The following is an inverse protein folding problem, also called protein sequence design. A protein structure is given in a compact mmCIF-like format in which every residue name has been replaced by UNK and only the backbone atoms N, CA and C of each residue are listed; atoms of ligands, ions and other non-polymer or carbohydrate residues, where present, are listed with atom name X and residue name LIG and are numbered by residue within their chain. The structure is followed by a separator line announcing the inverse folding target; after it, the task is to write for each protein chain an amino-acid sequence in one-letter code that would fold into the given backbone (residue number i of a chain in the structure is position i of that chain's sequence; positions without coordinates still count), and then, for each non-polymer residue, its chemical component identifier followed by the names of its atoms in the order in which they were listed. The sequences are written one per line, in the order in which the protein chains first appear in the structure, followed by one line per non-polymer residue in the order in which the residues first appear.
data_IF_047956785258
#
_entry.id   IF_047956785258
#
_cell.length_a   1.000
_cell.length_b   1.000
_cell.length_c   1.000
_cell.angle_alpha   90.00
_cell.angle_beta   90.00
_cell.angle_gamma   90.00
#
_symmetry.space_group_name_H-M   'P 1'
#
loop_
_entity.id
_entity.type
_entity.pdbx_description
1 polymer ?
#
# COMPACT_ATOMS: atom_id res chain seq x y z
N UNK A 1 -2.59 17.91 17.38
CA UNK A 1 -2.46 18.87 16.32
C UNK A 1 -3.07 18.24 15.02
N UNK A 2 -3.37 19.02 14.04
CA UNK A 2 -3.31 18.47 12.46
C UNK A 2 -2.63 18.96 11.83
N UNK A 3 -1.44 18.24 10.81
CA UNK A 3 -0.94 18.23 9.52
C UNK A 3 -2.03 18.35 8.27
N UNK A 4 -1.85 19.10 7.65
CA UNK A 4 -2.35 19.46 6.34
C UNK A 4 -1.15 19.39 5.40
N UNK A 5 -1.45 18.50 4.52
CA UNK A 5 -0.38 18.19 3.09
C UNK A 5 -1.16 18.72 2.03
N UNK A 6 -0.57 19.11 1.22
CA UNK A 6 -0.88 19.59 -0.27
C UNK A 6 0.02 18.48 -0.87
N UNK A 7 -1.00 17.67 -1.96
CA UNK A 7 -0.52 16.79 -2.75
C UNK A 7 -0.55 17.43 -4.42
N UNK A 8 -0.06 17.20 -5.30
CA UNK A 8 0.11 17.55 -6.74
C UNK A 8 -0.55 16.55 -7.32
N UNK A 9 -1.86 16.68 -7.66
CA UNK A 9 -2.09 15.52 -8.33
C UNK A 9 -2.20 16.09 -10.47
N UNK A 10 -2.22 15.17 -11.27
CA UNK A 10 -1.61 16.09 -12.17
C UNK A 10 -2.67 17.18 -12.58
N UNK A 11 -4.25 17.25 -12.73
CA UNK A 11 -5.23 18.30 -12.91
C UNK A 11 -5.30 19.13 -12.28
N UNK A 12 -4.48 19.22 -10.72
CA UNK A 12 -4.59 20.28 -10.18
C UNK A 12 -2.82 20.82 -9.93
N UNK A 13 -2.09 20.40 -10.73
CA UNK A 13 -0.82 20.33 -10.79
C UNK A 13 -0.40 21.96 -11.43
N UNK A 14 -1.09 22.78 -12.13
CA UNK A 14 -1.23 23.67 -12.44
C UNK A 14 -1.62 24.95 -11.73
N UNK A 15 -2.67 24.63 -10.68
CA UNK A 15 -3.26 24.95 -9.64
C UNK A 15 -2.54 25.36 -8.70
N UNK A 16 -1.35 24.15 -8.21
CA UNK A 16 -0.63 24.38 -7.24
C UNK A 16 0.90 24.88 -7.53
N UNK A 17 1.08 25.60 -8.50
CA UNK A 17 1.97 25.96 -9.12
C UNK A 17 2.89 24.97 -10.04
N UNK A 18 2.85 23.82 -10.33
CA UNK A 18 3.75 23.18 -11.20
C UNK A 18 2.92 23.92 -12.91
N UNK A 19 4.42 23.94 -13.36
CA UNK A 19 4.32 24.68 -14.28
C UNK A 19 4.27 22.95 -15.90
N UNK A 20 4.04 23.21 -17.34
CA UNK A 20 4.26 22.35 -17.95
C UNK A 20 5.65 21.67 -18.17
N UNK A 21 6.56 22.33 -17.95
CA UNK A 21 7.94 21.61 -17.86
C UNK A 21 8.13 20.85 -16.36
N UNK A 22 7.51 20.36 -15.66
CA UNK A 22 7.73 20.47 -14.20
C UNK A 22 8.58 21.15 -13.38
N UNK A 23 8.10 22.63 -13.31
CA UNK A 23 8.73 23.51 -12.64
C UNK A 23 7.87 23.80 -11.93
N UNK A 24 8.29 24.21 -10.55
CA UNK A 24 7.05 24.64 -9.67
C UNK A 24 7.28 26.27 -9.46
N UNK A 25 6.29 27.00 -9.64
CA UNK A 25 5.75 28.46 -9.29
C UNK A 25 6.27 28.63 -7.69
N UNK A 26 6.95 28.83 -7.21
CA UNK A 26 7.31 28.73 -5.92
C UNK A 26 6.60 30.45 -5.02
N UNK A 27 6.10 31.26 -5.76
CA UNK A 27 5.13 32.30 -5.74
C UNK A 27 3.78 31.95 -5.37
N UNK A 28 3.31 31.49 -6.62
CA UNK A 28 2.14 30.66 -6.60
C UNK A 28 1.68 29.74 -5.30
N UNK A 29 2.73 28.65 -5.55
CA UNK A 29 2.73 28.05 -3.75
C UNK A 29 3.11 28.69 -2.69
N UNK A 30 3.84 29.84 -2.63
CA UNK A 30 3.72 30.64 -1.50
C UNK A 30 2.57 31.12 -1.18
N UNK A 31 1.49 31.90 -1.88
CA UNK A 31 0.54 32.62 -2.27
C UNK A 31 -0.91 31.72 -1.73
N UNK A 32 -1.12 30.53 -2.34
CA UNK A 32 -1.59 29.47 -2.24
C UNK A 32 -1.24 29.07 -0.25
N UNK A 33 -0.29 28.79 -0.15
CA UNK A 33 -0.03 28.90 1.70
C UNK A 33 -0.05 30.22 2.53
N UNK A 34 -0.41 31.34 1.84
CA UNK A 34 -0.69 32.84 2.73
C UNK A 34 -2.05 32.53 2.61
N UNK A 35 -3.09 32.42 1.38
CA UNK A 35 -4.20 31.94 2.09
C UNK A 35 -5.03 30.88 2.25
N UNK A 36 -4.49 29.75 2.58
CA UNK A 36 -4.63 28.64 3.77
C UNK A 36 -4.43 29.37 4.91
N UNK A 37 -3.15 30.21 5.33
CA UNK A 37 -3.00 30.50 6.99
C UNK A 37 -4.09 31.48 7.06
N UNK A 38 -4.17 32.15 6.27
CA UNK A 38 -5.60 33.31 6.74
C UNK A 38 -6.93 32.81 6.60
N UNK A 39 -7.37 31.41 6.09
CA UNK A 39 -8.85 31.16 6.48
C UNK A 39 -8.27 30.14 7.77
N UNK A 40 -7.25 29.78 8.27
CA UNK A 40 -7.31 29.07 9.76
C UNK A 40 -7.02 30.33 10.58
N UNK A 41 -6.62 31.42 10.52
CA UNK A 41 -6.06 32.44 11.42
C UNK A 41 -8.28 33.17 11.74
N UNK A 42 -9.17 32.94 10.20
CA UNK A 42 -10.53 33.31 10.66
C UNK A 42 -11.01 32.19 11.16
N UNK A 43 -10.55 30.93 11.41
CA UNK A 43 -11.03 29.99 12.25
C UNK A 43 -10.67 30.28 13.83
N UNK A 44 -10.10 30.63 14.37
CA UNK A 44 -9.40 31.02 15.33
C UNK A 44 -8.09 30.51 15.77
N UNK A 45 -7.42 29.79 14.84
CA UNK A 45 -5.81 29.37 15.30
C UNK A 45 -5.08 30.16 15.01
N UNK A 46 -4.00 30.33 16.04
CA UNK A 46 -2.53 31.25 16.57
C UNK A 46 -1.35 31.04 15.97
N UNK A 47 -1.01 29.63 16.19
CA UNK A 47 -0.11 28.41 16.33
C UNK A 47 0.31 27.74 15.27
N UNK A 48 -0.26 28.49 14.03
CA UNK A 48 -0.10 27.62 12.71
C UNK A 48 1.49 28.01 12.23
N UNK A 49 2.14 26.54 11.80
CA UNK A 49 3.28 26.71 11.54
C UNK A 49 3.51 26.28 9.45
N UNK A 50 3.77 26.68 8.85
CA UNK A 50 3.03 27.05 7.76
C UNK A 50 4.94 27.07 6.78
N UNK A 51 5.34 25.61 5.89
CA UNK A 51 6.24 25.30 5.46
C UNK A 51 6.03 25.36 3.76
N UNK A 52 6.15 26.16 2.98
CA UNK A 52 5.56 25.74 1.63
C UNK A 52 6.71 25.56 0.53
N UNK A 53 8.25 24.96 1.16
CA UNK A 53 9.15 24.04 0.54
C UNK A 53 9.14 22.74 0.98
N UNK A 54 8.05 22.18 2.19
CA UNK A 54 7.81 21.12 2.37
C UNK A 54 6.18 20.51 1.52
N UNK A 55 5.24 21.58 1.07
CA UNK A 55 4.12 21.49 1.37
C UNK A 55 3.00 21.25 2.65
N UNK A 56 3.82 21.32 3.83
CA UNK A 56 2.82 21.01 5.18
C UNK A 56 2.33 22.45 5.75
N UNK A 57 1.57 22.45 6.12
CA UNK A 57 0.69 23.04 7.50
C UNK A 57 0.69 22.66 8.81
N UNK A 58 1.36 22.94 9.90
CA UNK A 58 1.12 22.31 11.08
C UNK A 58 0.36 22.80 11.72
N UNK A 59 -0.99 22.61 12.52
CA UNK A 59 -1.80 23.80 13.48
C UNK A 59 -2.09 22.92 14.98
N UNK A 60 -0.81 23.05 15.73
CA UNK A 60 -0.83 21.92 16.94
C UNK A 60 -2.05 22.39 18.07
N UNK A 61 -2.70 23.36 18.36
CA UNK A 61 -4.06 23.27 18.65
C UNK A 61 -5.29 22.55 18.09
N UNK A 62 -5.01 22.52 17.17
CA UNK A 62 -6.49 21.57 16.64
C UNK A 62 -5.82 20.49 17.09
N UNK A 63 -7.46 20.42 17.31
CA UNK A 63 -7.95 18.75 17.31
C UNK A 63 -8.83 17.58 16.80
N UNK A 64 -9.32 16.53 16.50
CA UNK A 64 -10.09 16.07 16.04
C UNK A 64 -11.23 16.61 15.72
N UNK A 65 -11.75 17.46 16.95
CA UNK A 65 -13.18 17.87 16.61
C UNK A 65 -13.34 19.49 15.71
N UNK A 66 -11.76 19.86 15.31
CA UNK A 66 -11.91 20.97 14.52
C UNK A 66 -11.68 20.53 13.27
N UNK A 67 -11.39 19.20 12.13
CA UNK A 67 -11.39 19.00 11.18
C UNK A 67 -12.30 19.44 10.22
N UNK A 68 -13.30 18.59 10.65
CA UNK A 68 -14.60 19.13 9.50
C UNK A 68 -14.63 20.88 8.93
N UNK A 69 -14.51 21.39 10.59
CA UNK A 69 -14.35 22.70 10.13
C UNK A 69 -13.70 23.20 9.43
N UNK A 70 -11.89 22.87 9.53
CA UNK A 70 -10.74 23.06 8.61
C UNK A 70 -11.05 22.68 7.31
N UNK A 71 -11.66 21.38 7.22
CA UNK A 71 -11.71 21.01 5.67
C UNK A 71 -12.84 21.80 4.91
N UNK A 72 -13.99 22.15 5.50
CA UNK A 72 -14.67 22.85 4.99
C UNK A 72 -14.33 24.00 4.33
N UNK A 73 -14.09 24.86 5.30
CA UNK A 73 -12.99 26.01 5.04
C UNK A 73 -12.17 26.21 3.80
N UNK A 74 -10.77 24.72 3.43
CA UNK A 74 -10.14 25.04 2.84
C UNK A 74 -10.74 23.79 1.64
N UNK A 75 -12.17 23.24 1.34
CA UNK A 75 -12.80 22.92 0.34
C UNK A 75 -13.49 24.20 -0.34
N UNK A 76 -13.50 25.48 0.65
CA UNK A 76 -14.35 26.30 -0.36
C UNK A 76 -13.44 27.08 -0.70
N UNK A 77 -11.92 27.26 0.03
CA UNK A 77 -10.59 27.89 -0.88
C UNK A 77 -9.96 27.33 -2.24
N UNK A 78 -10.50 26.32 -2.32
CA UNK A 78 -10.10 25.48 -3.33
C UNK A 78 -10.79 25.59 -4.10
N UNK A 79 -11.70 25.23 -3.90
CA UNK A 79 -13.12 25.96 -5.35
C UNK A 79 -13.10 27.16 -5.85
N UNK A 80 -12.85 28.00 -5.03
CA UNK A 80 -12.67 29.22 -5.59
C UNK A 80 -11.66 29.37 -6.31
N UNK A 81 -10.25 28.38 -5.68
CA UNK A 81 -8.94 28.86 -6.71
C UNK A 81 -9.17 27.86 -7.93
N UNK A 82 -10.25 27.57 -8.62
CA UNK A 82 -10.77 26.20 -10.06
C UNK A 82 -10.32 25.11 -9.18
N UNK A 83 -10.15 23.98 -8.36
CA UNK A 83 -10.05 23.08 -7.95
C UNK A 83 -11.05 22.32 -7.89
N UNK A 84 -10.82 20.92 -7.85
CA UNK A 84 -12.14 20.35 -8.13
C UNK A 84 -12.81 19.74 -6.72
N UNK A 85 -12.19 19.99 -5.57
CA UNK A 85 -12.53 19.97 -4.04
C UNK A 85 -11.39 18.58 -3.21
N UNK A 86 -11.35 19.08 -2.27
CA UNK A 86 -10.10 18.11 -1.54
C UNK A 86 -11.01 17.02 -1.48
N UNK A 87 -10.98 16.13 -2.27
CA UNK A 87 -11.31 14.71 -1.75
C UNK A 87 -10.54 14.30 -0.55
N UNK A 88 -11.46 13.57 0.86
CA UNK A 88 -10.78 12.91 2.13
C UNK A 88 -10.13 12.20 1.31
N UNK A 89 -8.79 11.60 1.26
CA UNK A 89 -8.01 10.57 1.20
C UNK A 89 -8.93 9.29 1.97
N UNK A 90 -9.68 8.32 1.09
CA UNK A 90 -10.09 6.84 2.36
C UNK A 90 -8.85 5.98 2.37
N UNK A 91 -8.30 5.53 3.31
CA UNK A 91 -7.33 4.61 3.20
C UNK A 91 -8.06 3.36 3.82
N UNK A 92 -7.50 1.99 3.13
CA UNK A 92 -8.04 0.72 4.02
C UNK A 92 -6.88 -0.13 4.42
N UNK A 93 -7.23 -0.28 5.69
CA UNK A 93 -5.68 -1.20 6.86
C UNK A 93 -6.02 -2.19 6.45
N UNK A 94 -4.69 -3.19 5.82
CA UNK A 94 -4.32 -4.54 5.89
C UNK A 94 -3.74 -5.07 6.71
N UNK A 95 -3.60 -6.28 6.99
CA UNK A 95 -2.82 -6.61 7.85
C UNK A 95 -1.19 -6.68 7.08
N UNK A 96 -0.29 -6.67 8.21
CA UNK A 96 1.02 -6.02 7.54
C UNK A 96 1.19 -7.82 6.96
N UNK A 97 1.62 -7.79 5.93
CA UNK A 97 1.88 -8.83 5.00
C UNK A 97 3.77 -8.94 5.01
N UNK A 98 4.14 -10.20 5.77
CA UNK A 98 5.89 -9.54 5.55
C UNK A 98 6.80 -10.29 4.56
N UNK A 99 8.02 -9.92 3.96
CA UNK A 99 8.12 -10.51 2.95
C UNK A 99 8.73 -12.02 3.62
N UNK A 100 9.21 -12.64 2.32
CA UNK A 100 9.74 -14.47 1.81
C UNK A 100 10.42 -14.23 3.27
N UNK A 101 11.15 -13.32 3.89
CA UNK A 101 12.66 -13.43 4.78
C UNK A 101 11.76 -12.98 5.83
N UNK A 102 10.98 -13.16 6.41
CA UNK A 102 10.49 -12.79 7.56
C UNK A 102 10.12 -11.32 8.48
N UNK A 103 11.46 -10.62 7.24
CA UNK A 103 10.99 -8.89 8.06
C UNK A 103 9.94 -8.11 6.47
N UNK A 104 10.34 -7.29 6.75
CA UNK A 104 9.26 -5.82 5.89
C UNK A 104 9.36 -6.44 4.35
N UNK A 105 8.36 -6.29 3.73
CA UNK A 105 8.61 -6.80 1.97
C UNK A 105 9.11 -5.58 1.03
N UNK A 106 9.78 -5.50 0.55
CA UNK A 106 10.55 -4.33 -0.27
C UNK A 106 10.88 -4.66 -1.52
N UNK A 107 10.16 -3.92 -2.52
CA UNK A 107 11.30 -4.37 -4.37
C UNK A 107 11.92 -3.90 -4.51
N UNK A 108 12.93 -3.03 -3.08
CA UNK A 108 14.22 -3.17 -3.47
C UNK A 108 15.10 -3.86 -3.42
N UNK A 109 14.93 -5.21 -2.78
CA UNK A 109 14.86 -6.06 -2.31
C UNK A 109 14.28 -7.25 -2.90
N UNK A 110 15.04 -7.67 -3.85
CA UNK A 110 14.12 -8.97 -4.33
C UNK A 110 13.78 -10.05 -3.92
N UNK A 111 14.81 -10.71 -2.93
CA UNK A 111 14.85 -11.83 -2.38
C UNK A 111 13.80 -12.07 -1.36
N UNK A 112 13.16 -10.73 -0.95
CA UNK A 112 12.03 -10.39 -0.46
C UNK A 112 10.38 -10.61 -0.93
N UNK A 113 10.37 -10.62 -1.63
CA UNK A 113 9.29 -10.20 -2.39
C UNK A 113 9.38 -11.16 -3.89
N UNK A 114 8.04 -11.47 -4.08
CA UNK A 114 8.01 -12.16 -5.15
C UNK A 114 7.23 -11.06 -6.51
N UNK A 115 7.58 -11.46 -7.39
CA UNK A 115 6.91 -10.05 -8.38
C UNK A 115 6.30 -10.28 -9.49
N UNK A 116 5.61 -9.79 -9.98
CA UNK A 116 4.15 -9.99 -10.93
C UNK A 116 4.95 -10.74 -12.54
N UNK A 117 6.14 -10.41 -12.61
CA UNK A 117 6.58 -10.94 -13.79
C UNK A 117 8.22 -11.72 -13.45
N UNK A 118 7.90 -12.18 -12.43
CA UNK A 118 8.73 -13.61 -11.71
C UNK A 118 8.46 -14.51 -12.63
N UNK A 119 9.13 -15.72 -13.07
CA UNK A 119 9.34 -17.27 -13.42
C UNK A 119 8.58 -17.51 -12.84
N UNK A 120 8.31 -18.93 -13.25
CA UNK A 120 7.38 -20.05 -12.04
C UNK A 120 8.73 -20.70 -11.41
N UNK A 121 9.84 -20.80 -11.87
CA UNK A 121 11.68 -21.72 -11.34
C UNK A 121 11.89 -20.61 -9.97
N UNK A 122 11.74 -19.01 -10.62
CA UNK A 122 12.04 -17.87 -9.22
C UNK A 122 11.23 -18.13 -8.46
N UNK A 123 9.96 -18.20 -8.93
CA UNK A 123 9.15 -17.98 -7.50
C UNK A 123 9.16 -19.33 -6.83
N UNK A 124 9.25 -20.72 -7.08
CA UNK A 124 9.44 -21.88 -6.50
C UNK A 124 10.76 -21.79 -5.94
N UNK A 125 11.95 -21.27 -6.11
CA UNK A 125 12.98 -21.17 -5.37
C UNK A 125 12.58 -20.18 -4.46
N UNK A 126 12.07 -18.57 -4.33
CA UNK A 126 12.11 -18.02 -3.03
C UNK A 126 11.47 -18.29 -2.20
N UNK A 127 9.78 -19.47 -2.89
CA UNK A 127 8.99 -19.90 -1.52
C UNK A 127 9.80 -21.28 -1.09
N UNK A 128 10.62 -21.63 -1.76
CA UNK A 128 11.32 -22.94 -0.65
C UNK A 128 12.70 -22.56 0.35
N UNK A 129 12.84 -20.73 -0.01
CA UNK A 129 13.51 -20.27 0.67
C UNK A 129 13.07 -19.25 1.77
N UNK A 130 12.00 -19.42 1.95
CA UNK A 130 10.89 -18.60 2.85
C UNK A 130 11.02 -18.33 3.88
N UNK A 131 11.20 -17.59 4.56
CA UNK A 131 11.06 -17.74 6.29
C UNK A 131 10.26 -18.65 7.11
N UNK A 132 10.01 -19.57 8.22
CA UNK A 132 9.34 -20.92 8.48
C UNK A 132 9.32 -20.49 10.08
N UNK A 133 7.62 -21.04 9.93
CA UNK A 133 7.38 -21.08 11.58
C UNK A 133 7.56 -22.83 12.09
N UNK A 134 8.32 -23.51 10.98
CA UNK A 134 8.31 -24.83 11.37
C UNK A 134 9.63 -24.92 12.43
N UNK A 135 9.44 -26.13 13.28
CA UNK A 135 10.55 -26.82 14.18
C UNK A 135 11.92 -27.03 13.58
N UNK A 136 12.95 -26.96 14.35
CA UNK A 136 14.51 -27.78 13.93
C UNK A 136 14.58 -28.88 13.07
N UNK A 137 13.80 -29.57 13.73
CA UNK A 137 13.69 -31.14 13.44
C UNK A 137 12.12 -31.67 12.95
N UNK A 138 12.30 -32.93 12.07
CA UNK A 138 10.82 -33.43 11.44
C UNK A 138 10.24 -33.89 13.43
N UNK A 139 10.94 -34.81 14.26
CA UNK A 139 10.37 -35.11 15.47
C UNK A 139 9.91 -33.98 16.40
N UNK A 140 10.58 -32.73 16.29
CA UNK A 140 9.95 -31.46 17.11
C UNK A 140 8.76 -31.12 16.70
N UNK A 141 8.76 -30.46 15.42
CA UNK A 141 7.67 -30.61 14.48
C UNK A 141 6.60 -31.28 14.52
N UNK A 142 6.76 -32.95 14.53
CA UNK A 142 5.83 -33.49 14.81
C UNK A 142 4.97 -33.74 16.52
N UNK A 143 6.41 -33.32 17.31
CA UNK A 143 5.70 -33.38 18.37
C UNK A 143 5.14 -31.90 19.26
N UNK A 144 5.49 -30.67 18.89
CA UNK A 144 5.06 -29.35 19.13
C UNK A 144 4.25 -28.49 18.15
N UNK A 145 3.97 -29.06 16.99
CA UNK A 145 3.88 -28.58 15.52
C UNK A 145 4.19 -27.16 15.22
N UNK A 146 4.02 -26.47 14.22
CA UNK A 146 4.58 -25.39 13.61
C UNK A 146 3.74 -24.07 14.38
N UNK A 147 4.48 -22.96 13.87
CA UNK A 147 3.33 -21.43 13.75
C UNK A 147 2.90 -20.90 12.77
N UNK A 148 1.49 -21.19 12.40
CA UNK A 148 1.19 -20.89 11.22
C UNK A 148 1.22 -18.88 11.31
N UNK A 149 1.27 -18.35 12.39
CA UNK A 149 1.22 -16.96 12.39
C UNK A 149 2.48 -16.24 11.88
N UNK A 150 3.62 -17.13 12.30
CA UNK A 150 4.93 -16.70 11.91
C UNK A 150 5.31 -17.07 10.17
N UNK A 151 4.39 -18.06 10.06
CA UNK A 151 4.79 -19.40 8.51
C UNK A 151 4.73 -18.27 7.33
N UNK A 152 5.86 -17.81 6.60
CA UNK A 152 5.63 -17.26 5.30
C UNK A 152 4.47 -17.52 4.32
N UNK A 153 5.03 -18.72 4.38
CA UNK A 153 4.15 -20.10 3.05
C UNK A 153 3.11 -19.83 3.51
N UNK A 154 2.05 -19.92 4.69
CA UNK A 154 1.03 -20.12 5.61
C UNK A 154 0.37 -18.13 5.21
N UNK A 155 1.00 -17.45 5.63
CA UNK A 155 0.64 -15.96 5.38
C UNK A 155 0.50 -15.73 4.03
N UNK A 156 1.12 -16.36 3.11
CA UNK A 156 0.88 -15.83 1.41
C UNK A 156 -0.68 -16.84 1.17
N UNK A 157 -0.35 -17.97 1.50
CA UNK A 157 -1.68 -18.34 1.25
C UNK A 157 -3.11 -17.70 1.53
N UNK A 158 -3.07 -17.27 2.87
CA UNK A 158 -4.08 -16.78 3.51
C UNK A 158 -4.15 -14.95 2.66
N UNK A 159 -3.25 -14.67 2.24
CA UNK A 159 -3.25 -13.28 2.20
C UNK A 159 -3.67 -12.90 0.20
N UNK A 160 -3.52 -13.95 -0.13
CA UNK A 160 -2.99 -13.99 -1.85
C UNK A 160 -3.66 -14.96 -2.28
N UNK A 161 -3.74 -16.44 -2.13
CA UNK A 161 -3.50 -17.32 -3.06
C UNK A 161 -4.59 -18.51 -2.37
N UNK A 162 -5.43 -18.50 -1.64
CA UNK A 162 -6.47 -19.20 -1.09
C UNK A 162 -7.61 -18.39 -0.32
N UNK A 163 -8.88 -18.61 -0.94
CA UNK A 163 -10.21 -18.23 -1.02
C UNK A 163 -11.06 -19.22 -0.09
N UNK A 164 -10.51 -19.89 0.35
CA UNK A 164 -11.16 -21.02 1.14
C UNK A 164 -11.03 -21.00 2.24
N UNK A 165 -11.42 -20.51 3.38
CA UNK A 165 -11.58 -20.13 4.59
C UNK A 165 -11.34 -21.27 4.95
N UNK A 166 -12.11 -22.64 4.83
CA UNK A 166 -12.71 -23.70 5.52
C UNK A 166 -11.08 -24.19 5.51
N UNK A 167 -10.85 -24.36 4.30
CA UNK A 167 -9.33 -24.88 4.39
C UNK A 167 -8.31 -24.36 4.52
N UNK A 168 -8.23 -23.03 4.61
CA UNK A 168 -6.80 -22.42 5.30
C UNK A 168 -7.17 -22.74 6.79
N UNK A 169 -8.63 -22.97 7.76
CA UNK A 169 -8.17 -23.22 9.30
C UNK A 169 -7.78 -24.68 9.31
N UNK A 170 -8.03 -25.56 8.33
CA UNK A 170 -7.62 -26.71 8.38
C UNK A 170 -6.73 -27.23 8.26
N UNK A 171 -5.38 -26.41 7.16
CA UNK A 171 -4.22 -26.34 6.90
C UNK A 171 -3.59 -25.76 8.09
N UNK A 172 -4.33 -24.54 9.14
CA UNK A 172 -4.04 -24.26 10.19
C UNK A 172 -3.83 -24.98 11.53
N UNK A 173 -4.63 -25.91 11.52
CA UNK A 173 -5.26 -27.01 12.80
C UNK A 173 -3.92 -28.08 12.49
N UNK A 174 -3.91 -28.16 11.62
CA UNK A 174 -2.74 -29.39 11.27
C UNK A 174 -1.42 -29.08 11.04
N UNK A 175 -1.34 -27.82 11.01
CA UNK A 175 0.25 -27.29 11.11
C UNK A 175 0.50 -26.96 12.70
N UNK A 176 -0.74 -26.89 13.29
CA UNK A 176 -0.29 -26.46 14.75
C UNK A 176 -0.12 -27.73 15.38
N UNK A 177 -0.53 -28.88 14.57
CA UNK A 177 -0.59 -30.02 15.81
C UNK A 177 0.39 -30.81 14.89
N UNK A 178 1.37 -30.40 14.27
CA UNK A 178 2.27 -30.85 13.37
C UNK A 178 1.81 -32.37 12.49
N UNK A 179 1.01 -32.07 12.21
CA UNK A 179 0.53 -33.35 10.75
C UNK A 179 1.01 -33.01 9.84
N UNK A 180 0.99 -31.32 9.37
CA UNK A 180 2.08 -30.88 7.93
C UNK A 180 3.03 -30.56 8.44
N UNK A 181 4.80 -30.99 7.87
CA UNK A 181 5.52 -30.55 7.91
C UNK A 181 5.77 -28.94 7.37
N UNK A 182 7.36 -27.96 7.47
CA UNK A 182 7.17 -26.78 7.09
C UNK A 182 7.25 -27.01 5.53
N UNK A 183 8.06 -28.26 5.17
CA UNK A 183 8.45 -28.04 3.64
C UNK A 183 7.22 -28.50 2.94
N UNK A 184 6.50 -29.31 3.48
CA UNK A 184 5.14 -29.27 2.89
C UNK A 184 4.09 -28.50 2.71
N UNK A 185 4.17 -27.50 3.62
CA UNK A 185 3.35 -26.26 3.92
C UNK A 185 3.94 -24.93 2.82
N UNK A 186 5.33 -25.02 2.49
CA UNK A 186 5.65 -24.37 1.37
C UNK A 186 5.82 -24.80 0.24
N UNK A 187 5.41 -26.44 0.10
CA UNK A 187 4.99 -26.95 -1.40
C UNK A 187 3.61 -26.88 -1.38
N UNK A 188 2.56 -26.37 -0.55
CA UNK A 188 0.96 -26.16 -0.71
C UNK A 188 1.14 -24.30 -1.40
N UNK A 189 1.72 -24.03 -0.72
CA UNK A 189 1.84 -22.56 -0.84
C UNK A 189 2.20 -22.61 -2.74
N UNK A 190 3.38 -23.26 -2.92
CA UNK A 190 4.18 -23.06 -4.26
C UNK A 190 3.10 -23.75 -5.35
N UNK A 191 2.17 -24.62 -5.45
CA UNK A 191 1.10 -25.32 -6.35
C UNK A 191 0.31 -24.19 -6.15
N UNK A 192 -0.16 -23.04 -5.31
CA UNK A 192 -1.20 -21.94 -5.23
C UNK A 192 -0.58 -20.80 -5.86
N UNK A 193 0.26 -20.75 -5.38
CA UNK A 193 0.99 -19.37 -6.25
C UNK A 193 1.08 -19.64 -7.63
N UNK A 194 2.24 -21.06 -7.92
CA UNK A 194 2.28 -20.92 -9.35
C UNK A 194 1.00 -20.85 -10.18
N UNK A 195 -0.25 -21.56 -9.49
CA UNK A 195 -1.48 -21.32 -10.52
C UNK A 195 -2.04 -20.31 -10.92
N UNK A 196 -2.13 -19.74 -9.70
CA UNK A 196 -2.61 -17.94 -9.89
C UNK A 196 -1.31 -16.93 -10.57
N UNK A 197 -0.38 -17.33 -10.44
CA UNK A 197 0.85 -16.64 -11.46
C UNK A 197 0.70 -17.47 -12.73
N UNK A 198 0.45 -18.63 -13.15
CA UNK A 198 -0.05 -18.61 -14.08
C UNK A 198 -1.22 -17.89 -15.01
N UNK A 199 -2.08 -18.17 -14.56
CA UNK A 199 -3.84 -17.44 -15.00
C UNK A 199 -3.29 -15.71 -15.67
N UNK A 200 -2.63 -14.83 -14.31
CA UNK A 200 -2.19 -13.72 -13.93
C UNK A 200 -1.54 -13.29 -15.26
N UNK A 201 -0.45 -14.37 -15.56
CA UNK A 201 0.18 -13.61 -16.94
C UNK A 201 -0.45 -14.55 -18.35
N UNK A 202 -0.87 -15.22 -18.02
CA UNK A 202 -2.19 -15.25 -19.53
C UNK A 202 -3.32 -14.22 -19.94
N UNK A 203 -3.51 -13.96 -18.69
CA UNK A 203 -4.85 -12.96 -18.71
C UNK A 203 -4.16 -11.58 -19.27
N UNK A 204 -2.45 -10.77 -18.53
CA UNK A 204 -1.99 -10.10 -18.90
C UNK A 204 -1.69 -9.84 -20.27
N UNK A 205 -1.27 -10.77 -20.57
CA UNK A 205 -0.73 -11.62 -22.28
C UNK A 205 -1.88 -11.05 -23.42
N UNK A 206 -3.11 -11.73 -22.99
CA UNK A 206 -4.69 -11.44 -23.45
C UNK A 206 -4.92 -9.55 -23.62
N UNK A 207 -4.45 -9.04 -22.72
CA UNK A 207 -5.03 -7.71 -22.24
C UNK A 207 -4.18 -6.41 -22.79
N UNK A 208 -2.45 -7.19 -23.04
CA UNK A 208 -1.20 -6.29 -23.15
C UNK A 208 -2.36 -5.28 -24.62
N UNK A 209 -2.70 -5.48 -25.49
CA UNK A 209 -3.45 -4.77 -26.89
C UNK A 209 -4.12 -3.69 -26.50
N UNK A 210 -4.91 -3.90 -25.37
CA UNK A 210 -5.84 -3.13 -24.28
C UNK A 210 -4.85 -1.80 -24.07
N UNK A 211 -3.93 -1.62 -23.66
CA UNK A 211 -3.15 -1.19 -22.86
C UNK A 211 -2.39 0.36 -23.93
N UNK A 212 -2.51 0.07 -25.22
CA UNK A 212 -2.79 1.36 -25.95
C UNK A 212 -4.02 2.13 -26.21
N UNK A 213 -5.27 1.42 -26.08
CA UNK A 213 -6.83 2.19 -26.17
C UNK A 213 -6.03 2.92 -24.94
N UNK A 214 -5.92 2.66 -23.93
CA UNK A 214 -6.39 3.33 -22.35
C UNK A 214 -5.51 4.48 -22.61
N UNK A 215 -3.98 4.43 -23.02
CA UNK A 215 -3.05 5.48 -23.18
C UNK A 215 -3.47 6.53 -24.16
N UNK A 216 -4.27 6.03 -25.15
CA UNK A 216 -4.90 6.64 -26.72
C UNK A 216 -5.69 7.90 -25.85
N UNK A 217 -6.69 7.36 -24.93
CA UNK A 217 -7.95 7.90 -24.66
C UNK A 217 -7.37 9.25 -23.60
N UNK A 218 -6.42 9.36 -23.05
CA UNK A 218 -5.94 10.44 -22.33
C UNK A 218 -5.61 11.76 -23.34
N UNK A 219 -5.28 11.30 -24.34
CA UNK A 219 -4.79 12.33 -25.35
C UNK A 219 -5.89 13.37 -25.90
N UNK A 220 -6.66 13.84 -25.06
CA UNK A 220 -8.19 14.22 -26.05
C UNK A 220 -8.36 15.55 -24.97
#
# INVERSE_FOLDING_TARGET
GILIGLSVQDENAELLGQMPNGRIDKNKVANIFTMIVENLVELGFSDINSNPKQGTIVVPSATKKDMNEIRMKLLQLERRLGGMGLLAPSSTYHHFAVGLTGEKMSSSKPKTTIFLDDDIGSITKKIKKAYSGGQSTIEEHRRLGGDPDIDVAYQYMMYFFEQDDKYLAEINSDYRNGKILAGEMKQLCINKATEWMSNHLELRNQTEHLVEEFLASDSR
#
